data_IF_345207989296
#
_entry.id   IF_345207989296
#
_cell.length_a   1.000
_cell.length_b   1.000
_cell.length_c   1.000
_cell.angle_alpha   90.00
_cell.angle_beta   90.00
_cell.angle_gamma   90.00
#
_symmetry.space_group_name_H-M   'P 1'
#
loop_
_entity.id
_entity.type
_entity.pdbx_description
1 polymer ?
#
# COMPACT_ATOMS: atom_id res chain seq x y z
N UNK A 1 20.79 46.79 16.76
CA UNK A 1 19.97 46.38 15.61
C UNK A 1 18.82 45.99 15.96
N UNK A 2 18.04 46.29 14.65
CA UNK A 2 16.44 45.57 14.70
C UNK A 2 16.46 44.65 13.82
N UNK A 3 15.89 43.51 14.53
CA UNK A 3 16.13 42.03 13.40
C UNK A 3 14.28 42.52 13.11
N UNK A 4 14.14 42.40 11.65
CA UNK A 4 12.68 42.16 11.36
C UNK A 4 12.80 40.54 11.13
N UNK A 5 11.87 40.17 11.63
CA UNK A 5 11.47 38.33 11.06
C UNK A 5 10.48 38.83 10.01
N UNK A 6 10.75 38.66 8.87
CA UNK A 6 9.21 37.97 8.47
C UNK A 6 9.18 37.01 7.71
N UNK A 7 8.08 36.30 8.94
CA UNK A 7 7.82 35.02 8.66
C UNK A 7 6.37 34.66 7.57
N UNK A 8 7.04 33.97 6.55
CA UNK A 8 7.29 33.48 5.15
C UNK A 8 5.88 32.10 4.73
N UNK A 9 4.92 32.09 4.76
CA UNK A 9 4.17 30.79 4.85
C UNK A 9 2.98 30.69 3.41
N UNK A 10 3.01 31.65 2.51
CA UNK A 10 2.17 31.65 1.27
C UNK A 10 2.84 32.82 0.24
N UNK A 11 3.95 32.30 -0.16
CA UNK A 11 4.59 33.25 -0.95
C UNK A 11 4.65 32.75 -2.92
N UNK A 12 4.65 33.06 -3.62
CA UNK A 12 4.44 32.32 -5.11
C UNK A 12 5.99 32.79 -5.31
N UNK A 13 6.18 32.46 -6.47
CA UNK A 13 7.46 33.05 -6.99
C UNK A 13 7.83 34.53 -7.56
N UNK A 14 6.91 35.45 -8.04
CA UNK A 14 7.17 36.76 -8.25
C UNK A 14 7.34 37.15 -6.89
N UNK A 15 6.42 36.98 -5.69
CA UNK A 15 6.34 37.42 -4.53
C UNK A 15 7.67 37.41 -3.64
N UNK A 16 8.40 35.93 -4.28
CA UNK A 16 9.72 36.02 -3.35
C UNK A 16 11.00 36.79 -4.55
N UNK A 17 10.53 36.79 -5.42
CA UNK A 17 11.38 37.59 -6.81
C UNK A 17 11.14 39.58 -6.00
N UNK A 18 10.30 39.97 -5.60
CA UNK A 18 9.66 41.39 -5.08
C UNK A 18 10.27 41.92 -3.81
N UNK A 19 10.46 40.53 -3.07
CA UNK A 19 10.62 40.10 -1.20
C UNK A 19 12.42 40.77 -1.74
N UNK A 20 13.21 39.83 -2.52
CA UNK A 20 14.43 40.27 -2.96
C UNK A 20 14.83 41.36 -3.50
N UNK A 21 13.98 42.06 -4.06
CA UNK A 21 14.32 43.44 -4.43
C UNK A 21 14.01 44.78 -3.25
N UNK A 22 13.26 44.34 -2.73
CA UNK A 22 12.62 45.03 -1.29
C UNK A 22 13.87 44.68 -0.10
N UNK A 23 14.40 43.65 0.37
CA UNK A 23 15.23 42.95 0.60
C UNK A 23 16.48 43.78 0.32
N UNK A 24 17.19 43.92 -0.63
CA UNK A 24 18.12 44.59 -1.08
C UNK A 24 18.29 45.99 -1.18
N UNK A 25 17.19 46.74 -1.45
CA UNK A 25 16.59 48.12 -1.20
C UNK A 25 16.73 48.65 0.77
N UNK A 26 16.25 47.89 0.90
CA UNK A 26 16.24 48.12 2.50
C UNK A 26 17.82 47.64 2.99
N UNK A 27 18.84 47.33 2.68
CA UNK A 27 19.98 46.65 2.73
C UNK A 27 20.44 47.99 2.33
N UNK A 28 20.25 48.26 1.25
CA UNK A 28 20.93 50.03 0.66
C UNK A 28 21.07 51.16 1.41
N UNK A 29 19.52 51.26 1.80
CA UNK A 29 18.80 52.36 2.68
C UNK A 29 19.49 52.47 3.96
N UNK A 30 19.57 51.49 5.13
CA UNK A 30 19.99 51.48 6.15
C UNK A 30 20.94 50.95 6.50
N UNK A 31 21.23 50.79 7.47
CA UNK A 31 22.48 49.87 7.98
C UNK A 31 22.06 48.81 9.36
N UNK A 32 21.51 47.69 7.84
CA UNK A 32 20.89 46.56 8.88
C UNK A 32 21.56 45.49 7.91
N UNK A 33 20.97 44.35 8.78
CA UNK A 33 21.14 42.98 8.50
C UNK A 33 19.97 42.18 8.24
N UNK A 34 20.18 41.82 6.52
CA UNK A 34 18.75 41.38 6.48
C UNK A 34 18.93 39.48 6.27
N UNK A 35 18.15 38.92 6.73
CA UNK A 35 18.13 37.42 6.15
C UNK A 35 16.86 37.07 5.47
N UNK A 36 16.73 36.95 4.34
CA UNK A 36 16.06 36.64 3.31
C UNK A 36 15.45 35.09 3.47
N UNK A 37 14.80 34.59 3.84
CA UNK A 37 14.45 32.44 3.54
C UNK A 37 14.24 33.09 1.83
N UNK A 38 14.92 32.30 0.88
CA UNK A 38 14.07 31.95 -0.25
C UNK A 38 14.14 30.70 -0.49
N UNK A 39 13.14 30.39 -1.53
CA UNK A 39 13.22 29.05 -1.52
C UNK A 39 14.73 28.57 -3.01
N UNK A 40 14.58 26.93 -2.23
CA UNK A 40 16.04 26.47 -3.32
C UNK A 40 15.46 26.82 -4.64
N UNK A 41 14.55 26.39 -5.32
CA UNK A 41 13.87 26.32 -6.38
C UNK A 41 13.56 27.85 -7.22
N UNK A 42 13.40 28.59 -6.73
CA UNK A 42 13.23 29.97 -7.04
C UNK A 42 15.26 30.74 -7.08
N UNK A 43 15.82 30.45 -6.03
CA UNK A 43 17.04 30.50 -6.24
C UNK A 43 17.95 30.12 -7.27
N UNK A 44 17.72 28.64 -7.47
CA UNK A 44 18.10 27.82 -8.58
C UNK A 44 18.20 28.30 -10.22
N UNK A 45 16.56 28.53 -10.41
CA UNK A 45 16.13 29.11 -11.31
C UNK A 45 16.77 30.81 -11.59
N UNK A 46 16.87 31.21 -10.70
CA UNK A 46 17.08 32.69 -10.93
C UNK A 46 18.69 34.09 -10.54
N UNK A 47 19.37 32.78 -10.18
CA UNK A 47 20.61 32.91 -9.76
C UNK A 47 21.70 33.99 -10.92
N UNK A 48 21.62 33.36 -12.15
CA UNK A 48 21.82 34.09 -13.43
C UNK A 48 21.18 35.15 -13.94
N UNK A 49 20.12 35.13 -13.28
CA UNK A 49 19.13 36.38 -13.84
C UNK A 49 18.63 37.47 -12.86
N UNK A 50 18.03 37.96 -13.55
CA UNK A 50 17.88 39.27 -12.66
C UNK A 50 16.16 39.16 -11.42
N UNK A 51 15.91 39.45 -10.48
CA UNK A 51 16.96 40.37 -9.92
C UNK A 51 18.08 39.49 -8.61
N UNK A 52 18.32 38.35 -8.75
CA UNK A 52 19.08 37.33 -8.00
C UNK A 52 20.70 37.25 -8.47
N UNK A 53 21.00 37.71 -9.87
CA UNK A 53 21.74 37.83 -10.72
C UNK A 53 23.25 38.52 -9.52
N UNK A 54 22.76 39.24 -9.11
CA UNK A 54 23.64 40.86 -7.98
C UNK A 54 23.76 39.97 -6.42
N UNK A 55 23.44 38.59 -6.51
CA UNK A 55 24.06 37.99 -5.02
C UNK A 55 25.43 37.80 -4.87
N UNK A 56 26.19 38.30 -3.97
CA UNK A 56 26.82 37.66 -3.71
C UNK A 56 27.29 35.68 -3.34
N UNK A 57 28.00 34.76 -3.67
CA UNK A 57 27.27 33.88 -3.68
C UNK A 57 28.11 33.23 -2.10
N UNK A 58 28.91 33.91 -1.19
CA UNK A 58 29.50 33.71 -0.25
C UNK A 58 28.96 33.92 0.75
N UNK A 59 27.68 34.78 0.67
CA UNK A 59 26.06 34.99 1.24
C UNK A 59 25.54 34.42 1.38
N UNK A 60 25.29 33.04 0.69
CA UNK A 60 24.20 32.26 0.46
C UNK A 60 24.27 30.79 1.68
N UNK A 61 23.43 30.77 2.43
CA UNK A 61 23.58 29.60 3.29
C UNK A 61 22.59 28.52 3.28
N UNK A 62 22.71 27.16 2.71
CA UNK A 62 21.87 26.10 2.28
C UNK A 62 22.16 25.32 3.25
N UNK A 63 20.59 24.62 3.99
CA UNK A 63 20.57 23.68 5.06
C UNK A 63 19.88 22.30 4.23
N UNK A 64 21.08 21.49 3.83
CA UNK A 64 20.55 20.59 3.23
C UNK A 64 20.13 19.29 4.29
N UNK A 65 18.75 18.99 3.96
CA UNK A 65 18.44 17.49 5.10
C UNK A 65 19.23 16.50 5.31
N UNK A 66 19.94 15.99 6.29
CA UNK A 66 20.73 14.74 5.79
C UNK A 66 20.35 13.88 5.29
N UNK A 67 21.23 12.82 4.76
CA UNK A 67 20.36 11.19 4.20
C UNK A 67 19.57 10.65 5.35
N UNK A 68 18.65 10.07 4.89
CA UNK A 68 17.46 9.36 5.71
C UNK A 68 18.29 8.22 6.57
N UNK A 69 18.94 7.62 5.73
CA UNK A 69 19.89 6.20 6.09
C UNK A 69 20.92 6.57 7.50
N UNK A 70 21.62 7.78 7.16
CA UNK A 70 22.63 8.31 8.29
C UNK A 70 22.21 8.75 9.07
N UNK A 71 20.60 9.32 9.54
CA UNK A 71 20.02 9.52 10.17
C UNK A 71 19.59 8.24 10.79
N UNK A 72 18.84 7.58 10.42
CA UNK A 72 18.33 5.91 10.94
C UNK A 72 19.90 5.29 11.85
N UNK A 73 20.57 5.07 10.71
CA UNK A 73 21.97 4.58 11.78
C UNK A 73 22.54 5.46 12.87
N UNK A 74 22.64 6.53 12.86
CA UNK A 74 22.64 7.21 13.95
C UNK A 74 22.14 6.75 15.30
N UNK A 75 20.92 6.79 15.22
CA UNK A 75 19.65 6.47 15.78
C UNK A 75 19.55 5.15 16.39
N UNK A 76 19.95 4.01 15.37
CA UNK A 76 20.27 2.90 15.80
C UNK A 76 21.08 3.07 17.06
N UNK A 77 22.78 2.96 16.62
CA UNK A 77 23.51 3.42 17.26
C UNK A 77 23.56 3.84 18.47
N UNK A 78 22.52 4.61 18.56
CA UNK A 78 22.91 5.91 19.66
C UNK A 78 21.80 4.67 20.87
N UNK A 79 20.34 4.05 20.45
CA UNK A 79 19.40 3.36 20.70
C UNK A 79 20.61 1.58 21.43
N UNK A 80 21.31 1.41 20.48
CA UNK A 80 22.22 0.18 20.77
C UNK A 80 22.97 0.61 22.10
N UNK A 81 23.20 1.53 22.21
CA UNK A 81 24.42 2.19 23.20
C UNK A 81 23.76 2.14 24.84
N UNK A 82 22.40 2.86 24.40
CA UNK A 82 21.63 2.63 25.55
C UNK A 82 21.12 1.73 26.07
N UNK A 83 20.77 0.65 25.23
CA UNK A 83 20.32 -0.68 25.72
C UNK A 83 21.77 -1.57 26.46
N UNK A 84 23.21 -1.48 25.89
CA UNK A 84 24.04 -1.80 26.30
C UNK A 84 24.07 -1.38 28.01
N UNK A 85 24.09 -0.14 28.27
CA UNK A 85 24.14 0.44 29.14
C UNK A 85 23.36 0.05 30.59
N UNK A 86 22.28 -0.48 29.65
CA UNK A 86 20.84 -1.14 30.69
C UNK A 86 20.51 -2.98 30.99
N UNK A 87 21.55 -3.21 31.74
CA UNK A 87 21.43 -4.64 32.20
C UNK A 87 20.04 -5.07 32.54
N UNK A 88 19.36 -4.36 32.87
CA UNK A 88 17.60 -4.84 33.27
C UNK A 88 17.14 -5.75 32.26
N UNK A 89 16.68 -7.18 32.58
CA UNK A 89 15.91 -8.10 31.94
C UNK A 89 14.62 -7.91 31.92
N UNK A 90 13.96 -8.34 30.86
CA UNK A 90 12.61 -8.46 30.84
C UNK A 90 11.67 -9.36 30.97
N UNK A 91 10.50 -9.63 31.22
CA UNK A 91 9.97 -11.50 31.08
C UNK A 91 8.66 -10.70 30.37
N UNK A 92 8.61 -11.70 30.09
CA UNK A 92 6.84 -11.63 29.30
C UNK A 92 6.09 -13.11 29.36
N UNK A 93 4.70 -13.10 29.10
CA UNK A 93 4.09 -14.74 29.05
C UNK A 93 3.12 -14.17 27.65
N UNK A 94 3.74 -15.67 27.06
CA UNK A 94 3.06 -15.99 25.77
C UNK A 94 1.56 -16.21 26.13
N UNK A 95 0.87 -16.70 24.97
CA UNK A 95 -0.36 -16.78 25.00
C UNK A 95 -0.92 -18.16 25.72
N UNK A 96 0.26 -19.05 25.88
CA UNK A 96 0.37 -20.57 26.32
C UNK A 96 0.52 -20.35 27.83
N UNK A 97 0.91 -18.98 28.59
CA UNK A 97 1.43 -19.21 29.90
C UNK A 97 3.02 -19.31 30.38
N UNK A 98 3.36 -19.70 29.15
CA UNK A 98 4.85 -19.91 29.07
C UNK A 98 5.79 -18.62 29.24
N UNK A 99 5.96 -18.33 30.23
CA UNK A 99 7.47 -17.49 30.86
C UNK A 99 8.31 -17.33 29.93
N UNK A 100 9.28 -16.11 29.17
CA UNK A 100 9.81 -16.14 28.95
C UNK A 100 10.94 -14.69 29.58
N UNK A 101 12.11 -14.87 29.12
CA UNK A 101 12.97 -13.88 29.78
C UNK A 101 13.83 -13.57 28.54
N UNK A 102 13.74 -11.97 28.55
CA UNK A 102 14.46 -11.55 27.44
C UNK A 102 15.07 -10.89 27.81
N UNK A 103 16.86 -10.93 27.47
CA UNK A 103 17.87 -10.01 27.72
C UNK A 103 17.74 -9.02 26.86
N UNK A 104 18.26 -7.72 27.86
CA UNK A 104 18.41 -6.69 26.68
C UNK A 104 19.63 -6.47 25.41
N UNK A 105 20.37 -7.52 25.32
CA UNK A 105 20.62 -7.77 23.94
C UNK A 105 20.79 -8.49 23.34
N UNK A 106 19.46 -9.23 23.73
CA UNK A 106 18.53 -9.89 22.49
C UNK A 106 17.72 -8.78 21.97
N UNK A 107 17.26 -7.88 22.62
CA UNK A 107 16.72 -6.40 21.87
C UNK A 107 17.71 -5.70 20.87
N UNK A 108 19.04 -5.94 21.28
CA UNK A 108 19.84 -5.11 20.74
C UNK A 108 19.75 -5.95 19.03
N UNK A 109 20.57 -7.21 19.16
CA UNK A 109 20.16 -8.14 17.53
C UNK A 109 18.66 -8.13 17.51
N UNK A 110 17.84 -8.21 17.30
CA UNK A 110 15.91 -7.84 16.93
C UNK A 110 16.28 -7.14 16.62
N UNK A 111 16.58 -5.70 17.04
CA UNK A 111 16.37 -4.28 16.37
C UNK A 111 17.49 -3.99 14.72
N UNK A 112 18.64 -5.08 15.27
CA UNK A 112 19.40 -4.75 14.05
C UNK A 112 19.20 -5.43 12.53
N UNK A 113 18.61 -6.55 13.33
CA UNK A 113 18.18 -7.65 12.38
C UNK A 113 17.10 -7.13 11.52
N UNK A 114 16.25 -6.70 12.37
CA UNK A 114 15.12 -5.53 11.42
C UNK A 114 15.29 -4.64 10.54
N UNK A 115 16.18 -3.54 10.69
CA UNK A 115 16.76 -2.93 10.40
C UNK A 115 17.15 -3.34 9.25
N UNK A 116 19.04 -4.03 9.24
CA UNK A 116 18.96 -4.91 7.60
C UNK A 116 18.20 -5.45 7.07
N UNK A 117 17.40 -5.94 7.62
CA UNK A 117 16.18 -6.75 6.49
C UNK A 117 15.37 -5.61 5.33
N UNK A 118 15.30 -4.76 6.54
CA UNK A 118 14.76 -3.52 5.69
C UNK A 118 15.23 -2.80 4.53
N UNK A 119 16.54 -2.87 5.39
CA UNK A 119 17.22 -2.03 3.81
C UNK A 119 18.04 -2.79 3.11
N UNK A 120 18.18 -4.02 3.45
CA UNK A 120 17.51 -5.61 2.49
C UNK A 120 17.19 -5.38 1.32
N UNK A 121 15.35 -5.13 1.24
CA UNK A 121 14.51 -4.54 0.96
C UNK A 121 14.78 -3.63 -0.33
N UNK A 122 14.15 -3.98 -1.51
CA UNK A 122 14.50 -2.97 -2.13
C UNK A 122 13.06 -2.24 -2.48
N UNK A 123 11.65 -2.71 -2.56
CA UNK A 123 10.80 -1.99 -2.66
C UNK A 123 10.80 -1.43 -1.16
N UNK A 124 11.01 -1.68 0.23
CA UNK A 124 11.18 -0.45 0.90
C UNK A 124 12.13 0.38 0.92
N UNK A 125 13.09 0.38 0.51
CA UNK A 125 14.23 1.54 -0.13
C UNK A 125 13.48 2.53 -1.16
N UNK A 126 13.42 1.58 -1.94
CA UNK A 126 12.13 2.76 -2.92
C UNK A 126 11.21 3.81 -2.33
N UNK A 127 10.05 3.15 -1.62
CA UNK A 127 8.92 3.15 -1.13
C UNK A 127 9.90 4.64 0.28
N UNK A 128 10.83 4.18 0.83
CA UNK A 128 11.10 5.07 1.92
C UNK A 128 11.55 6.29 0.96
N UNK A 129 12.76 6.17 0.23
CA UNK A 129 13.14 7.13 -0.58
C UNK A 129 11.84 8.30 -1.22
N UNK A 130 10.98 7.73 -2.11
CA UNK A 130 10.17 8.29 -2.66
C UNK A 130 9.27 9.27 -1.44
N UNK A 131 8.35 8.34 -0.84
CA UNK A 131 7.50 9.27 -0.06
C UNK A 131 8.19 9.97 1.24
N UNK A 132 9.19 9.49 2.12
CA UNK A 132 9.89 10.31 3.04
C UNK A 132 10.61 11.58 2.09
N UNK A 133 11.56 11.11 0.84
CA UNK A 133 12.10 12.25 0.46
C UNK A 133 13.21 13.06 1.34
N UNK A 134 12.93 14.25 0.94
CA UNK A 134 13.60 15.41 2.20
C UNK A 134 13.26 15.18 3.64
N UNK A 135 11.93 14.43 3.63
CA UNK A 135 11.27 15.04 5.05
C UNK A 135 11.77 13.89 5.71
N UNK A 136 12.45 14.17 6.36
CA UNK A 136 13.42 13.05 7.53
C UNK A 136 12.12 12.26 8.52
N UNK A 137 11.46 13.36 8.81
CA UNK A 137 10.31 12.87 10.25
C UNK A 137 9.56 11.78 9.76
N UNK A 138 9.11 12.06 8.61
CA UNK A 138 8.70 11.26 7.84
C UNK A 138 8.47 10.07 7.91
N UNK A 139 9.91 9.88 7.29
CA UNK A 139 10.93 8.62 7.45
C UNK A 139 11.05 8.09 8.15
N UNK A 140 11.14 8.49 9.46
CA UNK A 140 11.44 7.97 11.06
C UNK A 140 9.91 7.54 11.39
N UNK A 141 8.96 7.92 11.40
CA UNK A 141 7.91 7.32 11.61
C UNK A 141 7.64 6.25 11.01
N UNK A 142 7.83 6.39 9.56
CA UNK A 142 6.97 5.07 8.52
C UNK A 142 8.32 4.56 9.22
N UNK A 143 9.64 4.07 9.97
CA UNK A 143 10.30 2.99 10.77
C UNK A 143 9.91 2.67 11.78
N UNK A 144 9.52 3.32 12.51
CA UNK A 144 9.24 3.68 14.11
C UNK A 144 7.57 2.34 13.63
N UNK A 145 6.40 2.69 12.96
CA UNK A 145 5.33 1.96 13.03
C UNK A 145 5.87 0.67 12.27
N UNK A 146 7.20 0.75 11.76
CA UNK A 146 7.28 -1.01 11.02
C UNK A 146 7.65 -1.25 12.19
N UNK A 147 8.45 -1.07 13.20
CA UNK A 147 9.24 -1.64 14.79
C UNK A 147 7.70 -2.00 15.66
N UNK A 148 6.56 -1.19 15.42
CA UNK A 148 5.47 -1.35 16.13
C UNK A 148 4.59 -2.03 15.89
N UNK A 149 5.03 -2.89 14.60
CA UNK A 149 3.82 -3.71 13.83
C UNK A 149 3.23 -4.78 14.75
N UNK A 150 1.94 -5.32 14.83
CA UNK A 150 1.58 -6.20 15.13
C UNK A 150 1.68 -7.29 13.77
N UNK A 151 1.83 -7.09 12.69
CA UNK A 151 2.36 -8.06 11.94
C UNK A 151 3.22 -8.69 11.94
N UNK A 152 4.12 -8.48 12.91
CA UNK A 152 5.60 -9.21 12.98
C UNK A 152 5.26 -9.97 14.26
N UNK A 153 4.99 -11.51 14.12
CA UNK A 153 4.94 -12.67 14.72
C UNK A 153 5.76 -13.11 15.90
N UNK A 154 5.45 -13.77 16.73
CA UNK A 154 6.07 -14.32 18.15
C UNK A 154 7.27 -15.34 16.69
N UNK A 155 7.11 -15.84 15.84
CA UNK A 155 7.45 -17.28 15.07
C UNK A 155 8.68 -16.33 14.51
N UNK A 156 9.00 -15.43 13.80
CA UNK A 156 9.66 -14.22 13.44
C UNK A 156 10.98 -14.30 14.59
N UNK A 157 10.52 -13.76 15.33
CA UNK A 157 11.11 -13.25 16.55
C UNK A 157 12.19 -14.59 16.95
N UNK A 158 11.82 -15.72 17.40
CA UNK A 158 12.33 -17.10 17.31
C UNK A 158 13.14 -17.51 16.53
N UNK A 159 12.64 -17.36 15.08
CA UNK A 159 13.74 -17.28 14.24
C UNK A 159 14.97 -16.68 13.26
N UNK A 160 14.77 -15.48 13.88
CA UNK A 160 15.83 -14.03 14.56
C UNK A 160 16.39 -14.51 15.61
N UNK A 161 15.89 -15.50 16.73
CA UNK A 161 16.77 -15.66 17.56
C UNK A 161 17.64 -17.20 17.16
N UNK A 162 17.44 -17.55 16.73
CA UNK A 162 18.08 -19.27 15.94
C UNK A 162 19.22 -18.94 15.04
N UNK A 163 18.68 -17.71 13.90
CA UNK A 163 19.71 -17.25 13.24
C UNK A 163 20.62 -16.63 13.71
N UNK A 164 21.28 -16.44 14.95
CA UNK A 164 22.12 -15.25 15.17
C UNK A 164 22.17 -14.08 14.88
N UNK A 165 20.85 -13.56 14.49
CA UNK A 165 20.73 -12.23 13.87
C UNK A 165 20.56 -12.43 12.24
N UNK A 166 20.83 -13.24 11.68
CA UNK A 166 20.97 -13.31 10.08
C UNK A 166 19.73 -13.26 8.99
N UNK A 167 18.38 -13.61 10.11
CA UNK A 167 17.55 -14.00 9.45
C UNK A 167 16.80 -12.44 8.70
N UNK A 168 16.32 -12.22 7.28
CA UNK A 168 16.21 -11.45 6.46
C UNK A 168 14.13 -11.44 6.36
N UNK A 169 13.79 -11.12 7.01
CA UNK A 169 12.31 -10.74 6.58
C UNK A 169 11.70 -10.63 5.30
N UNK A 170 10.71 -11.82 5.16
CA UNK A 170 9.94 -12.01 4.11
C UNK A 170 9.62 -10.60 3.02
N UNK A 171 9.77 -10.52 1.92
CA UNK A 171 9.15 -9.14 1.46
C UNK A 171 7.84 -8.68 1.66
N UNK A 172 6.82 -9.95 1.62
CA UNK A 172 5.24 -9.68 1.61
C UNK A 172 5.21 -9.06 2.57
N UNK A 173 6.22 -9.45 4.11
CA UNK A 173 5.72 -9.30 5.16
C UNK A 173 6.08 -7.33 5.12
N UNK A 174 7.33 -7.48 5.02
CA UNK A 174 7.72 -5.77 4.94
C UNK A 174 6.96 -4.74 3.74
N UNK A 175 6.17 -5.81 2.70
CA UNK A 175 5.21 -4.66 2.00
C UNK A 175 3.64 -4.55 3.08
N UNK A 176 3.49 -5.59 3.33
CA UNK A 176 1.89 -5.80 4.56
C UNK A 176 2.38 -4.45 5.89
N UNK A 177 3.41 -4.45 6.27
CA UNK A 177 3.73 -3.41 6.84
C UNK A 177 3.34 -2.35 6.52
N UNK A 178 4.38 -1.67 5.30
CA UNK A 178 4.29 -0.73 4.87
C UNK A 178 3.01 0.07 4.73
N UNK A 179 2.22 -0.40 4.17
CA UNK A 179 1.20 -0.64 3.74
C UNK A 179 0.07 -0.42 4.61
N UNK A 180 0.19 -0.91 5.79
CA UNK A 180 -0.78 -1.40 6.57
C UNK A 180 -0.57 -0.42 8.06
N UNK A 181 0.96 -0.01 8.12
CA UNK A 181 0.92 0.00 9.35
C UNK A 181 0.75 -0.49 10.64
N UNK A 182 0.32 -0.11 11.51
CA UNK A 182 0.27 -0.68 12.88
C UNK A 182 -1.26 -1.29 12.78
N UNK A 183 -1.98 -1.31 11.61
CA UNK A 183 -3.12 -1.41 11.52
C UNK A 183 -3.75 -2.32 11.25
N UNK A 184 -4.68 -3.56 11.58
CA UNK A 184 -5.31 -4.78 11.43
C UNK A 184 -5.47 -4.92 9.78
N UNK A 185 -6.66 -3.92 9.28
CA UNK A 185 -7.09 -3.42 7.95
C UNK A 185 -6.17 -2.24 7.44
N UNK A 186 -5.93 -2.34 6.37
CA UNK A 186 -5.88 -1.11 5.14
C UNK A 186 -6.70 -0.20 5.69
N UNK A 187 -6.36 1.16 5.63
CA UNK A 187 -7.38 2.27 6.14
C UNK A 187 -6.76 3.52 5.43
N UNK A 188 -7.32 4.06 3.78
CA UNK A 188 -6.76 4.81 2.38
C UNK A 188 -6.56 6.61 3.99
N UNK A 189 -7.12 6.71 4.78
CA UNK A 189 -7.39 8.09 5.54
C UNK A 189 -5.90 8.27 6.03
N UNK A 190 -5.34 7.01 6.50
CA UNK A 190 -4.42 6.94 7.95
C UNK A 190 -3.05 5.89 7.08
N UNK A 191 -3.31 5.87 5.64
CA UNK A 191 -2.04 5.52 4.94
C UNK A 191 -1.24 6.05 4.67
N UNK A 192 0.11 5.99 4.97
CA UNK A 192 1.19 6.62 4.33
C UNK A 192 1.34 6.94 2.30
N UNK A 193 0.25 4.91 2.28
CA UNK A 193 0.38 4.41 0.92
C UNK A 193 -1.35 5.14 0.81
N UNK A 194 -1.38 6.06 -0.28
CA UNK A 194 -2.42 5.92 -0.70
C UNK A 194 -3.62 4.93 -2.13
N UNK A 195 -4.73 4.57 -1.30
CA UNK A 195 -5.66 3.57 -2.59
C UNK A 195 -6.12 4.45 -3.88
N UNK A 196 -4.62 4.34 -5.15
CA UNK A 196 -5.07 4.96 -5.99
C UNK A 196 -6.63 4.80 -6.83
N UNK A 197 -7.11 3.92 -6.56
CA UNK A 197 -8.39 3.17 -6.52
C UNK A 197 -9.72 3.96 -5.91
N UNK A 198 -9.51 5.08 -5.32
CA UNK A 198 -10.24 5.57 -4.26
C UNK A 198 -11.57 6.06 -5.02
N UNK A 199 -12.69 5.46 -4.11
CA UNK A 199 -13.78 6.96 -4.47
C UNK A 199 -14.65 6.55 -3.14
N UNK A 200 -15.52 7.94 -3.31
CA UNK A 200 -16.71 8.19 -2.56
C UNK A 200 -17.91 7.60 -2.23
N UNK A 201 -18.42 7.12 -1.14
CA UNK A 201 -20.09 6.38 -1.59
C UNK A 201 -20.79 7.48 -1.48
N UNK A 202 -20.51 8.82 -1.16
CA UNK A 202 -21.23 9.86 -1.09
C UNK A 202 -21.64 10.59 -2.32
N UNK A 203 -20.80 10.19 -3.37
CA UNK A 203 -20.98 10.76 -4.75
C UNK A 203 -21.69 10.04 -6.09
N UNK A 204 -22.65 11.20 -6.58
CA UNK A 204 -24.00 10.48 -7.13
C UNK A 204 -23.82 9.58 -8.06
N UNK A 205 -22.23 9.34 -8.50
CA UNK A 205 -21.61 7.81 -9.71
C UNK A 205 -19.83 7.95 -8.80
N UNK A 206 -19.84 7.36 -8.09
CA UNK A 206 -18.87 7.10 -7.58
C UNK A 206 -17.61 6.89 -8.89
N UNK A 207 -16.53 7.71 -8.54
CA UNK A 207 -15.63 7.34 -9.70
C UNK A 207 -14.06 7.00 -8.87
N UNK A 208 -13.40 5.71 -9.03
CA UNK A 208 -12.52 5.22 -8.70
C UNK A 208 -11.24 5.48 -9.16
N UNK A 209 -11.32 6.27 -10.67
CA UNK A 209 -9.84 6.51 -11.60
C UNK A 209 -9.19 7.99 -11.16
N UNK A 210 -10.32 8.68 -10.70
CA UNK A 210 -9.60 10.37 -10.78
C UNK A 210 -8.16 10.27 -10.31
N UNK A 211 -7.87 9.77 -8.71
CA UNK A 211 -6.26 9.55 -8.76
C UNK A 211 -5.64 9.24 -9.74
N UNK A 212 -5.73 8.26 -10.28
CA UNK A 212 -4.69 7.45 -11.42
C UNK A 212 -4.54 8.64 -12.56
N UNK A 213 -5.75 8.80 -13.30
CA UNK A 213 -6.13 9.93 -14.20
C UNK A 213 -4.99 11.08 -13.76
N UNK A 214 -5.23 12.14 -12.36
CA UNK A 214 -4.39 13.10 -12.03
C UNK A 214 -2.97 12.80 -11.90
N UNK A 215 -2.58 11.55 -11.62
CA UNK A 215 -0.70 11.41 -11.61
C UNK A 215 -0.67 10.61 -13.07
N UNK A 216 -1.15 10.25 -13.58
CA UNK A 216 -0.69 9.66 -15.03
C UNK A 216 -0.63 10.99 -15.72
N UNK A 217 -1.88 11.81 -16.21
CA UNK A 217 -1.57 13.09 -16.84
C UNK A 217 -0.10 13.82 -16.38
N UNK A 218 -0.10 14.05 -14.93
CA UNK A 218 1.41 14.65 -14.44
C UNK A 218 2.41 14.00 -15.03
N UNK A 219 2.17 13.13 -15.01
CA UNK A 219 3.46 11.99 -15.41
C UNK A 219 4.27 11.46 -16.84
N UNK A 220 2.95 12.09 -17.78
CA UNK A 220 3.23 12.11 -19.36
C UNK A 220 3.61 13.56 -19.52
N UNK A 221 3.99 14.57 -18.89
CA UNK A 221 3.35 15.68 -18.75
C UNK A 221 4.85 16.60 -17.89
N UNK A 222 5.45 15.67 -17.68
CA UNK A 222 6.52 15.71 -16.40
C UNK A 222 7.79 16.27 -17.15
N UNK A 223 8.53 16.06 -18.70
CA UNK A 223 9.31 16.98 -19.19
C UNK A 223 8.57 18.06 -20.07
N UNK A 224 7.29 18.74 -20.04
CA UNK A 224 7.18 19.39 -20.81
C UNK A 224 7.12 21.18 -19.73
N UNK A 225 7.06 21.78 -20.39
CA UNK A 225 7.26 23.38 -20.05
C UNK A 225 6.03 23.90 -19.36
N UNK A 226 5.64 24.50 -18.15
CA UNK A 226 4.81 24.77 -17.67
C UNK A 226 4.85 25.98 -17.90
N UNK A 227 3.75 26.56 -17.52
CA UNK A 227 3.53 28.15 -17.90
C UNK A 227 4.63 29.39 -17.50
N UNK A 228 4.86 28.69 -16.54
CA UNK A 228 6.43 29.32 -15.43
C UNK A 228 8.03 28.90 -15.83
N UNK A 229 7.79 28.38 -17.23
CA UNK A 229 9.13 27.95 -18.09
C UNK A 229 9.92 26.73 -16.92
N UNK A 230 9.06 26.23 -15.68
CA UNK A 230 9.69 25.20 -15.03
C UNK A 230 8.93 23.68 -15.33
N UNK A 231 10.00 22.51 -15.77
CA UNK A 231 9.53 21.70 -16.19
C UNK A 231 8.75 20.87 -15.07
N UNK A 232 7.70 20.50 -15.88
CA UNK A 232 6.62 19.38 -15.00
C UNK A 232 5.60 20.31 -14.09
N UNK A 233 5.69 21.78 -14.27
CA UNK A 233 4.88 22.22 -13.60
C UNK A 233 3.89 22.96 -14.25
N UNK A 234 2.32 22.43 -13.87
CA UNK A 234 0.97 22.46 -14.68
C UNK A 234 0.14 23.45 -14.28
N UNK A 235 -0.55 23.86 -14.90
CA UNK A 235 -1.95 24.57 -14.08
C UNK A 235 -3.04 23.55 -13.93
N UNK A 236 -3.65 23.97 -12.54
CA UNK A 236 -4.66 22.86 -12.23
C UNK A 236 -5.89 22.97 -12.96
N UNK A 237 -6.54 23.94 -13.43
CA UNK A 237 -7.15 24.44 -14.48
C UNK A 237 -7.17 23.80 -15.59
N UNK A 238 -5.91 23.50 -16.09
CA UNK A 238 -5.92 22.48 -17.44
C UNK A 238 -6.07 20.97 -17.01
N UNK A 239 -5.39 20.73 -15.51
CA UNK A 239 -5.67 19.21 -15.46
C UNK A 239 -7.42 18.82 -15.39
N UNK A 240 -8.52 19.80 -14.84
CA UNK A 240 -9.68 20.12 -14.60
C UNK A 240 -9.90 19.98 -15.99
N UNK A 241 -9.77 20.96 -16.87
CA UNK A 241 -10.25 20.64 -18.30
C UNK A 241 -10.27 19.14 -18.66
N UNK A 242 -8.99 18.45 -18.74
CA UNK A 242 -8.24 17.63 -19.38
C UNK A 242 -9.29 16.55 -18.83
N UNK A 243 -9.52 16.22 -17.26
CA UNK A 243 -9.90 15.26 -16.72
C UNK A 243 -11.68 15.30 -16.51
N UNK A 244 -11.78 16.18 -16.90
CA UNK A 244 -13.13 16.20 -17.43
C UNK A 244 -13.59 16.00 -18.78
N UNK A 245 -13.05 15.98 -19.95
CA UNK A 245 -13.52 15.85 -20.73
C UNK A 245 -12.84 13.93 -21.16
N UNK A 246 -12.33 13.46 -19.63
CA UNK A 246 -12.33 11.97 -20.32
C UNK A 246 -13.08 11.28 -18.72
N UNK A 247 -15.06 12.27 -18.23
CA UNK A 247 -14.91 11.88 -18.08
C UNK A 247 -15.86 12.33 -16.36
N UNK A 248 -14.44 13.01 -16.04
CA UNK A 248 -13.86 12.79 -14.12
C UNK A 248 -14.93 14.46 -13.26
N UNK A 249 -15.74 13.90 -12.55
CA UNK A 249 -16.22 15.50 -12.34
C UNK A 249 -15.19 16.26 -11.33
N UNK A 250 -15.34 17.59 -11.84
CA UNK A 250 -14.68 18.72 -10.88
C UNK A 250 -14.54 18.64 -9.77
N UNK A 251 -15.79 18.47 -9.05
CA UNK A 251 -15.73 18.24 -7.93
C UNK A 251 -14.49 17.45 -6.95
N UNK A 252 -14.19 16.27 -7.59
CA UNK A 252 -13.51 15.44 -6.97
C UNK A 252 -12.08 15.11 -7.17
N UNK A 253 -11.99 16.10 -8.80
CA UNK A 253 -10.39 16.06 -9.28
C UNK A 253 -9.55 16.97 -8.14
N UNK A 254 -10.64 18.26 -7.89
CA UNK A 254 -10.19 19.15 -6.84
C UNK A 254 -9.87 18.52 -5.37
N UNK A 255 -10.43 17.73 -5.15
CA UNK A 255 -10.51 17.09 -3.49
C UNK A 255 -9.72 16.27 -3.50
N UNK A 256 -9.62 15.03 -4.60
CA UNK A 256 -8.49 14.55 -4.59
C UNK A 256 -7.04 15.08 -5.17
N UNK A 257 -6.54 15.90 -5.79
CA UNK A 257 -5.51 17.06 -5.90
C UNK A 257 -4.96 17.35 -4.48
N UNK A 258 -6.10 17.67 -3.96
CA UNK A 258 -5.87 18.14 -2.30
C UNK A 258 -5.19 17.51 -1.26
N UNK A 259 -6.10 15.88 -1.45
CA UNK A 259 -5.42 14.82 -1.29
C UNK A 259 -4.55 13.92 -1.56
N UNK A 260 -4.17 13.97 -2.67
CA UNK A 260 -2.20 13.38 -3.58
C UNK A 260 -1.51 14.59 -2.60
N UNK A 261 -1.68 16.16 -2.81
CA UNK A 261 -0.79 17.06 -2.57
C UNK A 261 -1.18 17.10 -0.64
N UNK A 262 -1.47 16.79 -0.06
CA UNK A 262 -1.26 16.52 1.47
C UNK A 262 -0.45 15.46 1.68
N UNK A 263 -0.48 13.86 1.27
CA UNK A 263 -0.23 12.65 1.25
C UNK A 263 1.27 12.43 0.52
N UNK A 264 1.49 13.68 -0.30
CA UNK A 264 2.96 14.25 -0.93
C UNK A 264 3.46 13.68 -2.29
N UNK A 265 2.14 12.93 -2.69
CA UNK A 265 2.30 12.86 -3.80
C UNK A 265 2.42 13.46 -5.22
N UNK A 266 1.92 15.11 -4.85
CA UNK A 266 1.50 16.37 -6.03
C UNK A 266 2.66 17.25 -5.08
N UNK A 267 3.51 17.46 -5.55
CA UNK A 267 4.39 19.45 -5.28
C UNK A 267 3.63 20.47 -5.59
N UNK A 268 2.88 21.20 -4.91
CA UNK A 268 2.69 22.55 -5.11
C UNK A 268 3.68 23.90 -5.35
N UNK A 269 3.51 24.78 -6.00
CA UNK A 269 4.64 25.49 -6.25
C UNK A 269 4.66 26.48 -4.97
N UNK A 270 3.61 26.86 -4.13
CA UNK A 270 3.25 27.21 -3.00
C UNK A 270 3.76 27.05 -2.13
N UNK A 271 3.85 25.42 -2.06
CA UNK A 271 4.26 24.60 -0.66
C UNK A 271 3.15 24.53 0.38
N UNK A 272 1.76 24.75 -0.09
CA UNK A 272 0.62 24.77 0.49
C UNK A 272 -0.14 23.64 0.35
N UNK A 273 -0.97 22.99 1.19
CA UNK A 273 -1.79 21.81 0.97
C UNK A 273 -3.15 22.17 0.53
N UNK A 274 -3.41 23.56 0.81
CA UNK A 274 -4.31 24.02 0.45
C UNK A 274 -4.10 24.69 -1.32
N UNK A 275 -4.95 24.05 -2.09
CA UNK A 275 -4.73 24.65 -3.28
C UNK A 275 -5.96 25.30 -4.37
N UNK A 276 -5.45 26.23 -5.47
CA UNK A 276 -6.52 27.37 -6.26
C UNK A 276 -6.14 26.42 -7.39
N UNK A 277 -7.28 27.08 -7.98
CA UNK A 277 -7.25 26.56 -9.28
C UNK A 277 -6.20 27.20 -10.40
N UNK A 278 -5.83 28.35 -9.86
CA UNK A 278 -4.77 28.46 -11.10
C UNK A 278 -2.81 28.31 -10.20
N UNK A 279 -3.14 27.60 -9.20
CA UNK A 279 -1.58 26.84 -8.38
C UNK A 279 -1.23 26.18 -9.70
N UNK A 280 0.17 25.95 -9.59
CA UNK A 280 0.95 24.98 -10.84
C UNK A 280 1.01 23.60 -9.70
N UNK A 281 0.97 22.67 -10.54
CA UNK A 281 1.47 21.14 -9.70
C UNK A 281 2.16 20.52 -10.78
N UNK A 282 2.80 19.71 -9.46
CA UNK A 282 3.80 18.24 -10.41
C UNK A 282 3.59 17.18 -9.75
N UNK A 283 3.90 16.36 -10.38
CA UNK A 283 4.19 14.81 -9.74
C UNK A 283 5.16 14.88 -8.92
N UNK A 284 5.30 13.88 -7.71
CA UNK A 284 6.46 14.25 -6.95
C UNK A 284 7.11 12.21 -6.95
N UNK A 285 8.14 11.96 -6.07
CA UNK A 285 9.05 10.85 -6.29
C UNK A 285 7.93 9.91 -5.78
N UNK A 286 6.81 10.38 -4.88
CA UNK A 286 5.86 9.24 -3.95
C UNK A 286 4.98 9.59 -4.92
N UNK A 287 4.57 10.59 -5.81
CA UNK A 287 3.41 10.23 -6.73
C UNK A 287 4.08 9.05 -7.82
N UNK A 288 5.07 8.91 -8.19
CA UNK A 288 5.40 7.94 -9.35
C UNK A 288 6.01 6.39 -8.75
N UNK A 289 5.96 6.45 -7.54
CA UNK A 289 6.18 5.08 -6.86
C UNK A 289 4.47 4.51 -6.90
N UNK A 290 3.02 6.00 -6.15
CA UNK A 290 2.02 5.19 -6.40
C UNK A 290 1.70 4.27 -7.49
N UNK A 291 1.89 5.38 -8.95
CA UNK A 291 1.90 4.73 -10.41
C UNK A 291 2.83 3.07 -10.48
N UNK A 292 3.82 3.00 -9.78
CA UNK A 292 4.53 1.84 -9.91
C UNK A 292 4.01 0.63 -9.39
N UNK A 293 3.55 1.08 -8.05
CA UNK A 293 2.40 0.08 -7.39
C UNK A 293 1.46 -0.76 -7.77
N UNK A 294 0.82 -0.25 -8.51
CA UNK A 294 -0.41 -0.57 -9.85
C UNK A 294 0.39 -2.02 -10.38
N UNK A 295 1.37 -2.30 -10.58
CA UNK A 295 1.95 -3.66 -10.49
C UNK A 295 2.24 -4.72 -9.46
N UNK A 296 1.76 -4.00 -8.43
CA UNK A 296 2.40 -5.17 -7.18
C UNK A 296 1.08 -5.83 -6.24
N UNK A 297 1.52 -6.93 -6.15
CA UNK A 297 0.39 -7.83 -5.69
C UNK A 297 -0.49 -7.31 -3.97
N UNK A 298 0.72 -7.06 -3.48
CA UNK A 298 0.66 -6.97 -1.92
C UNK A 298 0.21 -5.49 -2.28
N UNK A 299 0.35 -4.65 -2.81
CA UNK A 299 -0.58 -3.14 -2.69
C UNK A 299 -1.91 -3.38 -3.12
N UNK A 300 -1.78 -4.08 -4.27
CA UNK A 300 -3.79 -3.81 -4.82
C UNK A 300 -4.42 -5.39 -4.14
N UNK A 301 -3.89 -5.98 -3.28
CA UNK A 301 -4.97 -6.38 -2.50
C UNK A 301 -4.84 -6.29 -1.01
N UNK A 302 -4.12 -5.19 -0.62
CA UNK A 302 -4.08 -4.15 0.59
C UNK A 302 -5.32 -2.89 0.07
N UNK A 303 -5.08 -2.50 -0.89
CA UNK A 303 -6.00 -1.54 -1.21
C UNK A 303 -7.76 -2.07 -1.24
N UNK A 304 -7.69 -3.18 -1.42
CA UNK A 304 -8.90 -4.19 -1.91
C UNK A 304 -9.69 -4.05 -0.76
N UNK A 305 -9.10 -3.93 0.44
CA UNK A 305 -9.81 -3.71 1.89
C UNK A 305 -10.79 -2.13 1.73
N UNK A 306 -10.23 -1.17 1.50
CA UNK A 306 -10.90 0.00 1.21
C UNK A 306 -11.54 0.18 0.17
N UNK A 307 -11.88 -0.38 -1.06
CA UNK A 307 -12.07 0.00 -2.18
C UNK A 307 -14.31 -0.27 -1.80
N UNK A 308 -14.82 0.89 -2.19
CA UNK A 308 -16.17 0.26 -2.48
C UNK A 308 -16.45 -0.52 -3.40
N UNK A 309 -17.50 -1.62 -3.52
CA UNK A 309 -17.55 -2.54 -4.32
C UNK A 309 -19.27 -2.24 -4.70
N UNK A 310 -19.60 -1.81 -5.70
CA UNK A 310 -21.06 -1.81 -6.09
C UNK A 310 -21.84 -3.30 -5.57
N UNK A 311 -21.42 -3.94 -6.30
CA UNK A 311 -21.36 -5.77 -5.74
C UNK A 311 -20.93 -5.89 -4.86
N UNK A 312 -22.13 -6.68 -3.94
CA UNK A 312 -21.95 -7.31 -2.62
C UNK A 312 -21.25 -8.16 -3.02
N UNK A 313 -21.35 -8.66 -3.85
CA UNK A 313 -20.13 -10.19 -3.84
C UNK A 313 -18.79 -10.14 -3.93
N UNK A 314 -18.23 -9.46 -4.62
CA UNK A 314 -16.81 -9.09 -4.54
C UNK A 314 -16.32 -8.56 -3.39
N UNK A 315 -17.27 -7.38 -2.61
CA UNK A 315 -16.85 -7.35 -1.37
C UNK A 315 -17.04 -8.48 -0.27
N UNK A 316 -17.84 -9.60 -0.56
CA UNK A 316 -18.27 -10.20 0.46
C UNK A 316 -16.77 -11.67 0.72
N UNK A 317 -16.50 -11.81 -0.97
CA UNK A 317 -15.52 -12.62 -1.08
C UNK A 317 -13.91 -12.00 -0.39
N UNK A 318 -13.63 -10.71 -0.83
CA UNK A 318 -12.76 -9.89 -0.09
C UNK A 318 -12.31 -10.20 1.64
N UNK A 319 -13.88 -9.68 1.92
CA UNK A 319 -14.05 -9.70 3.53
C UNK A 319 -14.05 -11.16 4.48
N UNK A 320 -14.42 -12.21 3.51
CA UNK A 320 -13.89 -13.56 4.12
C UNK A 320 -12.55 -14.24 3.68
N UNK A 321 -11.91 -13.67 2.86
CA UNK A 321 -10.67 -13.70 2.69
C UNK A 321 -9.42 -13.04 3.84
N UNK A 322 -10.29 -11.96 4.25
CA UNK A 322 -9.80 -11.13 5.59
C UNK A 322 -10.01 -11.55 7.18
N UNK A 323 -11.08 -12.65 6.99
CA UNK A 323 -11.45 -13.34 8.01
C UNK A 323 -10.67 -14.50 7.86
N UNK A 324 -9.99 -15.15 7.19
CA UNK A 324 -9.76 -16.57 6.69
C UNK A 324 -10.58 -17.74 6.27
N UNK A 325 -12.15 -16.99 6.76
CA UNK A 325 -13.06 -17.55 5.59
C UNK A 325 -13.08 -18.03 4.00
N UNK A 326 -12.25 -17.11 3.28
CA UNK A 326 -12.03 -17.80 2.18
C UNK A 326 -11.14 -18.86 1.49
N UNK A 327 -11.09 -18.78 0.16
CA UNK A 327 -10.71 -20.37 -0.23
C UNK A 327 -9.02 -20.24 -0.10
N UNK A 328 -8.26 -19.42 -0.04
CA UNK A 328 -6.85 -19.23 0.49
C UNK A 328 -6.62 -19.51 2.11
N UNK A 329 -5.65 -20.01 2.22
CA UNK A 329 -4.92 -19.53 3.85
C UNK A 329 -5.08 -18.19 3.78
N UNK A 330 -5.67 -17.62 5.14
CA UNK A 330 -5.12 -16.33 5.72
C UNK A 330 -3.89 -15.69 5.71
N UNK A 331 -3.56 -14.74 4.97
CA UNK A 331 -2.76 -13.77 4.89
C UNK A 331 -1.34 -14.54 3.58
N UNK A 332 -1.72 -15.24 3.16
CA UNK A 332 -1.05 -16.03 2.18
C UNK A 332 -0.63 -15.58 0.78
N UNK A 333 0.25 -15.57 0.04
CA UNK A 333 0.30 -15.36 -1.21
C UNK A 333 -0.98 -15.18 -2.04
N UNK A 334 -1.07 -16.59 -2.33
CA UNK A 334 -2.58 -16.80 -3.21
C UNK A 334 -4.14 -16.38 -2.71
N UNK A 335 -4.05 -15.97 -1.63
CA UNK A 335 -5.10 -14.81 -0.80
C UNK A 335 -4.68 -14.01 -1.59
N UNK A 336 -3.80 -13.21 -1.43
CA UNK A 336 -3.27 -11.75 -2.21
C UNK A 336 -3.55 -11.58 -3.68
N UNK A 337 -3.44 -12.58 -4.55
CA UNK A 337 -3.27 -12.63 -5.49
C UNK A 337 -5.14 -12.94 -5.91
N UNK A 338 -5.51 -13.49 -5.38
CA UNK A 338 -6.97 -13.73 -5.48
C UNK A 338 -7.49 -12.28 -5.06
N UNK A 339 -7.37 -11.74 -4.29
CA UNK A 339 -8.35 -10.33 -3.80
C UNK A 339 -7.62 -9.64 -4.74
N UNK A 340 -6.35 -9.23 -5.25
CA UNK A 340 -5.92 -8.64 -6.53
C UNK A 340 -6.65 -8.79 -7.75
N UNK A 341 -6.67 -10.24 -7.70
CA UNK A 341 -7.55 -10.16 -9.31
C UNK A 341 -8.95 -9.89 -9.16
N UNK A 342 -9.81 -10.47 -8.08
CA UNK A 342 -11.27 -9.43 -7.49
C UNK A 342 -11.11 -8.15 -8.35
N UNK A 343 -10.34 -7.46 -7.24
CA UNK A 343 -9.92 -5.79 -7.65
C UNK A 343 -10.28 -5.36 -8.61
N UNK A 344 -8.92 -6.25 -9.91
CA UNK A 344 -8.71 -5.73 -11.11
C UNK A 344 -9.83 -6.36 -11.76
N UNK A 345 -10.62 -7.29 -11.88
CA UNK A 345 -11.63 -7.75 -12.50
C UNK A 345 -12.67 -6.83 -12.22
N UNK A 346 -13.34 -6.35 -10.85
CA UNK A 346 -14.07 -5.54 -11.25
C UNK A 346 -13.90 -3.93 -11.55
N UNK A 347 -12.93 -3.70 -11.22
CA UNK A 347 -12.20 -1.93 -12.30
C UNK A 347 -12.63 -2.03 -13.62
N UNK A 348 -11.77 -3.29 -14.21
CA UNK A 348 -12.03 -3.62 -15.27
C UNK A 348 -13.97 -3.83 -16.34
N UNK A 349 -14.61 -4.08 -15.09
CA UNK A 349 -16.38 -4.39 -15.18
C UNK A 349 -16.70 -2.92 -15.35
N UNK A 350 -16.02 -2.43 -14.44
CA UNK A 350 -16.64 -0.75 -13.71
C UNK A 350 -16.02 0.37 -14.75
N UNK A 351 -15.00 0.21 -15.30
CA UNK A 351 -14.69 0.80 -16.27
C UNK A 351 -15.70 0.85 -17.79
N UNK A 352 -15.88 -0.46 -17.90
CA UNK A 352 -16.84 -0.74 -19.46
C UNK A 352 -17.98 -0.34 -18.88
N UNK A 353 -18.94 -0.95 -17.84
CA UNK A 353 -20.58 -0.05 -17.38
C UNK A 353 -20.54 0.79 -17.41
N UNK A 354 -19.56 1.40 -16.17
CA UNK A 354 -20.24 2.38 -15.47
C UNK A 354 -19.76 3.84 -15.85
N UNK A 355 -18.38 3.73 -16.14
CA UNK A 355 -17.25 5.14 -16.62
C UNK A 355 -17.64 5.35 -17.80
N UNK A 356 -18.58 6.50 -17.69
CA UNK A 356 -18.77 7.13 -19.29
C UNK A 356 -17.97 7.44 -20.10
N UNK A 357 -16.55 7.05 -19.93
CA UNK A 357 -15.68 7.30 -21.32
C UNK A 357 -15.43 9.00 -21.52
N UNK A 358 -14.13 9.13 -22.82
CA UNK A 358 -14.57 10.30 -22.97
C UNK A 358 -16.23 10.35 -23.65
N UNK A 359 -17.13 10.98 -23.26
CA UNK A 359 -18.29 11.24 -23.71
C UNK A 359 -17.84 11.72 -25.41
N UNK A 360 -19.06 10.94 -26.10
CA UNK A 360 -19.26 11.51 -27.52
C UNK A 360 -19.54 12.79 -27.94
N UNK A 361 -19.77 13.68 -26.96
CA UNK A 361 -20.64 14.50 -27.08
C UNK A 361 -19.76 15.97 -27.38
N UNK A 362 -18.65 15.91 -27.19
CA UNK A 362 -17.60 17.67 -27.96
C UNK A 362 -16.63 17.13 -28.54
N UNK A 363 -16.15 17.82 -29.74
CA UNK A 363 -14.83 18.09 -30.23
C UNK A 363 -13.85 16.62 -30.17
N UNK A 364 -13.33 16.61 -31.85
CA UNK A 364 -12.38 16.09 -32.49
C UNK A 364 -10.39 16.05 -31.87
N UNK A 365 -10.82 16.55 -30.78
CA UNK A 365 -9.35 16.58 -30.59
C UNK A 365 -8.73 15.24 -30.21
N UNK A 366 -7.59 14.43 -30.38
CA UNK A 366 -7.30 12.65 -29.93
C UNK A 366 -7.16 12.77 -28.48
N UNK A 367 -8.00 12.61 -27.65
CA UNK A 367 -8.22 12.33 -26.33
C UNK A 367 -7.26 10.88 -25.50
N UNK A 368 -6.02 11.79 -24.83
CA UNK A 368 -4.98 10.83 -24.02
C UNK A 368 -5.95 9.80 -23.30
N UNK A 369 -5.87 8.58 -23.66
CA UNK A 369 -6.11 7.53 -22.68
C UNK A 369 -4.80 7.70 -21.28
N UNK A 370 -5.81 8.19 -20.61
CA UNK A 370 -5.13 8.05 -18.99
C UNK A 370 -5.20 7.74 -18.23
N UNK A 371 -5.11 6.56 -18.35
CA UNK A 371 -5.16 4.95 -17.41
C UNK A 371 -5.56 3.58 -18.14
N UNK A 372 -5.42 3.26 -17.83
CA UNK A 372 -5.00 1.15 -18.86
C UNK A 372 -4.85 0.52 -17.33
N UNK A 373 -6.89 -0.21 -17.26
CA UNK A 373 -6.94 -0.96 -16.36
C UNK A 373 -6.21 -3.06 -16.76
N UNK A 374 -6.51 -2.37 -18.45
CA UNK A 374 -6.32 -4.13 -18.40
C UNK A 374 -5.23 -4.46 -18.70
N UNK A 375 -4.28 -3.80 -18.63
CA UNK A 375 -2.42 -4.20 -18.66
C UNK A 375 -2.10 -4.42 -16.84
N UNK A 376 -3.16 -3.91 -16.10
CA UNK A 376 -2.99 -4.28 -14.37
C UNK A 376 -3.88 -5.60 -14.54
N UNK A 377 -4.91 -6.11 -14.82
CA UNK A 377 -5.67 -7.14 -14.71
C UNK A 377 -4.59 -8.21 -15.42
N UNK A 378 -4.15 -8.10 -16.96
CA UNK A 378 -3.33 -8.99 -17.51
C UNK A 378 -2.00 -9.07 -16.62
N UNK A 379 -1.76 -8.21 -15.95
CA UNK A 379 -0.30 -8.26 -14.93
C UNK A 379 -0.31 -9.47 -13.64
N UNK A 380 -1.79 -9.49 -12.84
CA UNK A 380 -2.34 -9.84 -12.28
C UNK A 380 -2.99 -11.30 -12.88
N UNK A 381 -3.16 -11.64 -13.79
CA UNK A 381 -3.42 -12.66 -14.13
C UNK A 381 -2.30 -13.57 -14.63
N UNK A 382 -1.55 -13.21 -15.13
CA UNK A 382 0.04 -14.07 -15.77
C UNK A 382 0.56 -13.78 -14.30
N UNK A 383 0.77 -13.86 -13.18
CA UNK A 383 1.27 -13.55 -11.69
C UNK A 383 0.53 -14.86 -11.30
N UNK A 384 -1.24 -14.87 -11.24
CA UNK A 384 -1.74 -16.00 -10.46
C UNK A 384 -1.31 -16.94 -11.79
N UNK A 385 -0.84 -17.30 -13.14
CA UNK A 385 -0.52 -18.49 -14.20
C UNK A 385 0.58 -18.63 -13.81
N UNK A 386 1.63 -17.90 -12.96
CA UNK A 386 2.90 -18.48 -12.18
C UNK A 386 3.06 -18.93 -11.16
N UNK A 387 1.60 -19.00 -10.20
CA UNK A 387 1.89 -19.23 -9.23
C UNK A 387 1.19 -20.72 -9.10
N UNK A 388 2.03 -22.03 -9.14
CA UNK A 388 1.26 -23.10 -9.15
C UNK A 388 0.35 -23.72 -7.66
N UNK A 389 0.53 -23.28 -6.74
CA UNK A 389 -0.17 -23.55 -5.88
C UNK A 389 -1.60 -23.07 -6.29
N UNK A 390 -1.19 -21.71 -6.82
CA UNK A 390 -2.84 -20.79 -7.27
C UNK A 390 -3.73 -21.55 -7.97
N UNK A 391 -3.27 -22.58 -9.03
CA UNK A 391 -3.59 -23.00 -10.30
C UNK A 391 -4.34 -24.31 -9.60
N UNK A 392 -3.05 -24.99 -8.86
CA UNK A 392 -3.46 -26.19 -8.25
C UNK A 392 -4.97 -26.34 -7.65
N UNK A 393 -4.96 -25.16 -6.77
CA UNK A 393 -6.26 -24.60 -5.41
C UNK A 393 -7.47 -24.55 -7.20
N UNK A 394 -7.37 -23.84 -7.59
CA UNK A 394 -8.19 -23.03 -8.69
C UNK A 394 -8.85 -24.71 -9.72
N UNK A 395 -7.92 -25.31 -10.08
CA UNK A 395 -7.65 -27.14 -10.56
C UNK A 395 -8.92 -27.80 -9.70
N UNK A 396 -8.75 -27.93 -8.71
CA UNK A 396 -9.62 -28.80 -7.62
C UNK A 396 -10.60 -27.71 -7.39
N UNK A 397 -11.35 -26.55 -7.29
CA UNK A 397 -12.30 -26.38 -7.34
C UNK A 397 -12.80 -26.32 -8.20
N UNK A 398 -12.29 -26.62 -9.60
CA UNK A 398 -12.93 -26.34 -11.17
C UNK A 398 -13.58 -28.12 -11.38
N UNK A 399 -12.50 -29.44 -11.06
CA UNK A 399 -12.69 -30.76 -10.96
C UNK A 399 -13.75 -31.10 -9.75
N UNK A 400 -13.50 -30.53 -8.85
CA UNK A 400 -14.20 -30.63 -7.31
C UNK A 400 -15.19 -29.78 -7.00
N UNK A 401 -16.02 -29.14 -7.41
CA UNK A 401 -16.92 -27.66 -7.20
C UNK A 401 -17.97 -28.20 -6.29
N UNK A 402 -18.36 -27.10 -5.00
CA UNK A 402 -19.03 -27.32 -3.99
C UNK A 402 -20.39 -27.48 -4.39
N UNK A 403 -21.35 -28.77 -3.23
CA UNK A 403 -22.31 -29.37 -4.37
C UNK A 403 -22.03 -30.32 -4.88
N UNK A 404 -20.64 -31.17 -5.41
CA UNK A 404 -20.81 -32.05 -6.03
C UNK A 404 -20.41 -33.38 -5.23
N UNK A 405 -21.30 -34.69 -5.56
CA UNK A 405 -21.35 -35.60 -4.59
C UNK A 405 -20.10 -36.58 -5.10
N UNK A 406 -19.67 -37.19 -4.44
CA UNK A 406 -18.63 -37.92 -4.54
C UNK A 406 -18.58 -39.43 -3.42
N UNK A 407 -17.87 -40.36 -3.94
CA UNK A 407 -18.01 -41.54 -3.46
C UNK A 407 -16.77 -41.51 -2.56
N UNK A 408 -16.56 -41.87 -1.36
CA UNK A 408 -15.01 -41.33 -0.76
C UNK A 408 -14.94 -42.67 0.23
N UNK A 409 -13.96 -43.09 0.42
CA UNK A 409 -13.74 -44.52 0.81
C UNK A 409 -12.90 -43.48 2.24
N UNK A 410 -13.23 -44.36 3.50
CA UNK A 410 -13.08 -43.86 5.09
C UNK A 410 -11.45 -44.31 5.18
N UNK A 411 -11.05 -43.44 5.55
CA UNK A 411 -9.32 -43.55 5.86
C UNK A 411 -8.91 -43.79 7.25
N UNK A 412 -9.30 -42.89 7.86
CA UNK A 412 -9.58 -42.80 9.77
C UNK A 412 -10.83 -42.39 9.89
N UNK A 413 -11.08 -42.79 11.18
CA UNK A 413 -12.14 -42.69 12.03
C UNK A 413 -11.74 -41.85 13.21
N UNK A 414 -12.02 -40.40 13.56
CA UNK A 414 -11.81 -39.80 14.81
C UNK A 414 -13.00 -38.94 15.38
N UNK A 415 -12.89 -38.62 16.84
CA UNK A 415 -13.88 -38.61 17.48
C UNK A 415 -14.24 -37.69 17.24
N UNK A 416 -14.32 -36.27 16.59
CA UNK A 416 -14.55 -34.90 15.28
C UNK A 416 -14.98 -35.67 13.88
N UNK A 417 -14.78 -36.70 13.43
CA UNK A 417 -14.77 -36.64 12.35
C UNK A 417 -14.42 -37.73 11.16
N UNK A 418 -14.94 -38.02 9.83
CA UNK A 418 -13.96 -38.96 9.00
C UNK A 418 -13.31 -38.22 8.18
N UNK A 419 -12.13 -39.08 8.34
CA UNK A 419 -10.99 -38.89 7.28
C UNK A 419 -11.20 -39.13 5.92
N UNK A 420 -11.20 -39.30 4.95
CA UNK A 420 -12.15 -40.13 3.46
C UNK A 420 -11.16 -39.78 2.42
N UNK A 421 -11.07 -40.22 1.53
CA UNK A 421 -10.10 -40.39 0.11
C UNK A 421 -11.11 -40.51 -0.65
N UNK A 422 -10.75 -39.85 -1.97
CA UNK A 422 -11.68 -40.25 -2.75
C UNK A 422 -10.70 -39.42 -4.33
N UNK A 423 -11.35 -40.24 -5.14
CA UNK A 423 -10.60 -40.29 -6.76
C UNK A 423 -8.93 -40.11 -6.69
N UNK A 424 -8.47 -40.11 -7.48
CA UNK A 424 -6.42 -40.19 -7.48
C UNK A 424 -5.94 -39.41 -6.85
N UNK A 425 -6.78 -38.18 -5.77
CA UNK A 425 -6.07 -36.65 -5.52
C UNK A 425 -6.76 -36.24 -4.25
N UNK A 426 -8.32 -36.64 -3.91
CA UNK A 426 -9.12 -36.25 -3.32
C UNK A 426 -9.19 -36.61 -1.60
N UNK A 427 -8.18 -35.38 -0.74
CA UNK A 427 -8.24 -36.02 0.83
C UNK A 427 -9.45 -35.03 1.64
N UNK A 428 -10.12 -35.43 2.50
CA UNK A 428 -11.92 -34.82 3.06
C UNK A 428 -11.34 -34.83 4.18
N UNK A 429 -12.47 -34.16 5.14
CA UNK A 429 -12.48 -34.10 6.39
C UNK A 429 -14.02 -34.40 6.46
N UNK A 430 -14.87 -35.33 6.72
CA UNK A 430 -16.28 -34.99 7.29
C UNK A 430 -16.69 -34.40 8.50
N UNK A 431 -16.14 -33.43 9.39
CA UNK A 431 -16.42 -32.87 10.49
C UNK A 431 -18.08 -33.14 10.92
N UNK A 432 -18.11 -33.78 12.19
CA UNK A 432 -19.22 -34.36 12.99
C UNK A 432 -20.36 -33.63 12.82
N UNK A 433 -20.42 -31.70 12.82
CA UNK A 433 -21.58 -31.26 12.61
C UNK A 433 -22.49 -31.43 10.79
N UNK A 434 -21.61 -32.10 10.41
CA UNK A 434 -21.61 -32.19 8.49
C UNK A 434 -22.56 -33.77 8.48
N UNK A 435 -22.78 -34.46 9.73
CA UNK A 435 -23.13 -35.94 9.20
C UNK A 435 -24.66 -35.75 9.23
N UNK A 436 -25.58 -34.67 8.60
CA UNK A 436 -26.76 -34.85 8.23
C UNK A 436 -27.91 -35.04 9.06
N UNK A 437 -27.52 -35.18 10.34
CA UNK A 437 -28.24 -35.66 11.40
C UNK A 437 -28.49 -37.66 11.28
N UNK A 438 -27.31 -37.84 10.83
CA UNK A 438 -27.60 -39.66 11.63
C UNK A 438 -27.46 -40.00 13.00
N UNK A 439 -27.93 -41.09 13.11
CA UNK A 439 -28.16 -41.43 14.26
C UNK A 439 -26.81 -41.60 14.81
N UNK A 440 -26.58 -41.53 16.14
CA UNK A 440 -25.15 -41.83 16.85
C UNK A 440 -24.31 -43.54 16.81
N UNK A 441 -25.32 -44.28 16.82
CA UNK A 441 -25.20 -45.76 16.51
C UNK A 441 -24.82 -45.82 15.13
N UNK A 442 -25.50 -45.45 14.05
CA UNK A 442 -24.98 -45.56 12.89
C UNK A 442 -24.18 -44.98 12.49
N UNK A 443 -23.17 -44.28 13.44
CA UNK A 443 -21.91 -43.93 13.00
C UNK A 443 -20.69 -44.50 13.88
N UNK A 444 -21.23 -45.26 14.83
CA UNK A 444 -19.99 -46.16 15.34
C UNK A 444 -19.48 -47.62 14.76
N UNK A 445 -20.84 -47.48 13.94
CA UNK A 445 -20.52 -49.12 12.56
C UNK A 445 -19.47 -48.60 11.82
N UNK A 446 -19.42 -47.99 11.26
CA UNK A 446 -18.40 -47.19 10.06
C UNK A 446 -16.77 -47.60 10.61
N UNK A 447 -16.11 -48.31 9.48
CA UNK A 447 -15.13 -48.37 9.77
C UNK A 447 -14.11 -47.50 9.04
N UNK A 448 -12.74 -48.36 9.22
CA UNK A 448 -11.59 -47.73 8.06
C UNK A 448 -11.34 -48.70 6.87
N UNK A 449 -11.87 -48.64 5.68
CA UNK A 449 -12.28 -49.18 4.41
C UNK A 449 -13.34 -48.87 3.48
N UNK A 450 -14.59 -48.39 4.76
CA UNK A 450 -16.00 -48.57 4.09
C UNK A 450 -16.29 -47.17 3.18
N UNK A 451 -17.34 -47.87 2.02
CA UNK A 451 -17.52 -46.35 1.27
C UNK A 451 -18.44 -45.72 1.63
N UNK A 452 -18.90 -44.25 1.28
CA UNK A 452 -19.69 -43.57 1.82
C UNK A 452 -20.13 -42.35 0.41
N UNK A 453 -20.98 -41.62 0.39
CA UNK A 453 -21.39 -40.89 -0.71
C UNK A 453 -21.42 -40.01 0.27
N UNK A 454 -20.43 -38.49 0.22
CA UNK A 454 -20.71 -37.35 0.51
C UNK A 454 -20.37 -36.46 -0.64
N UNK A 455 -20.90 -35.15 0.16
CA UNK A 455 -20.79 -34.03 -0.87
C UNK A 455 -19.57 -32.86 -0.62
N UNK A 456 -19.57 -32.66 -1.37
CA UNK A 456 -18.15 -31.32 -1.59
C UNK A 456 -18.46 -29.84 -0.58
N UNK A 457 -18.26 -29.68 0.06
CA UNK A 457 -18.82 -28.42 0.67
C UNK A 457 -17.85 -27.14 0.34
N UNK A 458 -16.26 -27.32 0.39
CA UNK A 458 -15.33 -26.52 0.00
C UNK A 458 -13.79 -26.55 0.33
N UNK A 459 -12.93 -26.76 -0.19
CA UNK A 459 -11.51 -27.11 -0.06
C UNK A 459 -11.22 -25.70 0.59
N UNK A 460 -10.22 -26.53 1.58
CA UNK A 460 -9.51 -25.52 2.77
C UNK A 460 -8.30 -25.63 2.63
N UNK A 461 -7.41 -25.07 1.75
CA UNK A 461 -6.16 -24.62 1.45
C UNK A 461 -4.96 -24.66 2.60
N UNK A 462 -5.53 -24.22 3.65
CA UNK A 462 -4.12 -24.42 4.52
C UNK A 462 -4.02 -25.64 5.57
N UNK A 463 -4.89 -26.43 5.08
CA UNK A 463 -4.81 -27.86 5.46
C UNK A 463 -4.36 -28.98 4.43
N UNK A 464 -4.40 -28.63 3.38
CA UNK A 464 -4.68 -28.98 1.38
C UNK A 464 -6.18 -30.37 1.67
N UNK A 465 -7.19 -29.93 2.47
CA UNK A 465 -7.66 -31.05 2.35
C UNK A 465 -9.51 -30.83 2.17
N UNK A 466 -10.26 -31.26 1.89
CA UNK A 466 -11.71 -30.84 1.37
C UNK A 466 -12.25 -31.22 2.68
N UNK A 467 -13.81 -30.25 2.77
CA UNK A 467 -14.13 -30.38 3.61
C UNK A 467 -15.74 -31.06 3.12
N UNK A 468 -16.43 -32.05 3.51
CA UNK A 468 -17.36 -32.49 3.39
C UNK A 468 -18.33 -32.94 3.75
N UNK A 469 -19.64 -33.35 3.34
CA UNK A 469 -20.69 -33.24 4.39
C UNK A 469 -21.77 -34.98 4.11
N UNK A 470 -21.70 -35.78 4.54
CA UNK A 470 -22.06 -36.92 4.87
C UNK A 470 -23.44 -36.91 4.47
N UNK A 471 -23.42 -37.76 3.10
CA UNK A 471 -24.90 -37.45 2.44
C UNK A 471 -25.63 -39.17 2.86
N UNK A 472 -25.04 -40.06 2.28
CA UNK A 472 -25.31 -41.33 2.58
C UNK A 472 -24.32 -42.74 3.03
N UNK A 473 -24.43 -43.29 3.48
CA UNK A 473 -23.73 -44.70 4.10
C UNK A 473 -24.21 -45.71 3.13
N UNK A 474 -23.16 -46.80 2.39
CA UNK A 474 -23.23 -47.81 1.46
C UNK A 474 -23.72 -48.72 2.46
#
# INVERSE_FOLDING_TARGET
>A
TRIGNFLLRRWNRDDQLLMFEVSSWIKSTFPCMVFLPLRDSTYDQFINKPPLDTVIKDLVFRIDPPLLEKVIYSRLNYALREIQSNKTKFTYYLPNNLKVECGRGEVAEYLKCIIASLFQDMLFKRIITGIAGRNIRKGLEILLDFCKSGHIGEDYLFKLRQSGGDYKLPSFLVARILFKGKRKYYYDRESHIKNLFYSQSTDSLPDPFVRISILRWLNNRMREFGPNRTKGYHKIQSIIKSLQGCGHARKRILLEIESLAHAGCILTETQSNEVNEEDLIRISPAGLIHLDLLKNINYLATISEDTYFRENQSAKEIADSLVGRGRFRHQSREALIHCSSILTKYMVSYSKNYFLGTTQLLTNESRESLFDIQSIDEFVDRTAKKDSNYLLIQKYENDYPPGKQVEAQIVSVQYYGFFVEFGLKGHGLIHKSNFNGFSHDVLQTLEAGDWIIAEIISFRSDRRRFELKLLKIE
#
